data_IF_629904324379
#
_entry.id   IF_629904324379
#
_cell.length_a   1.000
_cell.length_b   1.000
_cell.length_c   1.000
_cell.angle_alpha   90.00
_cell.angle_beta   90.00
_cell.angle_gamma   90.00
#
_symmetry.space_group_name_H-M   'P 1'
#
loop_
_entity.id
_entity.type
_entity.pdbx_description
1 polymer ?
#
# COMPACT_ATOMS: atom_id res chain seq x y z
N UNK A 1 -5.30 22.15 12.90
CA UNK A 1 -6.31 21.21 13.35
C UNK A 1 -5.45 19.99 13.61
N UNK A 2 -5.51 19.26 14.99
CA UNK A 2 -5.53 18.12 15.41
C UNK A 2 -6.06 16.87 14.18
N UNK A 3 -5.62 15.99 13.88
CA UNK A 3 -5.88 15.23 12.75
C UNK A 3 -6.51 13.97 13.33
N UNK A 4 -7.68 13.82 13.60
CA UNK A 4 -8.36 12.97 14.10
C UNK A 4 -8.50 11.54 13.49
N UNK A 5 -8.38 10.14 13.49
CA UNK A 5 -8.54 9.12 13.03
C UNK A 5 -9.48 8.06 13.45
N UNK A 6 -10.85 7.83 12.83
CA UNK A 6 -11.69 6.89 13.45
C UNK A 6 -11.40 5.58 13.37
N UNK A 7 -11.08 4.55 14.73
CA UNK A 7 -10.32 3.62 14.78
C UNK A 7 -10.86 2.74 14.01
N UNK A 8 -12.34 2.42 13.70
CA UNK A 8 -12.50 1.02 12.66
C UNK A 8 -12.44 1.14 11.38
N UNK A 9 -12.01 2.33 10.80
CA UNK A 9 -11.97 2.80 9.64
C UNK A 9 -10.39 2.11 9.05
N UNK A 10 -9.91 2.53 10.30
CA UNK A 10 -7.98 2.04 10.26
C UNK A 10 -8.16 0.51 10.17
N UNK A 11 -8.76 -0.20 11.30
CA UNK A 11 -8.37 -1.67 11.45
C UNK A 11 -9.38 -2.34 10.46
N UNK A 12 -10.28 -1.79 9.29
CA UNK A 12 -10.49 -2.51 8.26
C UNK A 12 -9.93 -2.05 7.17
N UNK A 13 -8.85 -0.87 7.05
CA UNK A 13 -7.79 -0.95 6.51
C UNK A 13 -6.71 -1.46 6.64
N UNK A 14 -6.47 -2.00 7.85
CA UNK A 14 -5.25 -2.53 7.97
C UNK A 14 -5.69 -3.99 7.75
N UNK A 15 -6.98 -4.60 7.72
CA UNK A 15 -6.98 -5.94 7.72
C UNK A 15 -7.37 -6.08 6.19
N UNK A 16 -7.58 -4.97 5.52
CA UNK A 16 -7.59 -5.22 4.00
C UNK A 16 -6.16 -4.98 3.55
N UNK A 17 -5.22 -4.74 3.97
CA UNK A 17 -3.69 -4.79 3.90
C UNK A 17 -3.22 -5.71 3.87
N UNK A 18 -3.49 -6.44 5.29
CA UNK A 18 -3.09 -8.02 5.82
C UNK A 18 -3.38 -8.96 4.53
N UNK A 19 -4.77 -9.06 4.16
CA UNK A 19 -5.32 -9.89 3.88
C UNK A 19 -4.54 -9.58 2.07
N UNK A 20 -4.45 -8.43 1.51
CA UNK A 20 -3.48 -8.17 0.07
C UNK A 20 -1.88 -8.90 0.32
N UNK A 21 -1.53 -8.59 1.26
CA UNK A 21 0.16 -9.21 1.68
C UNK A 21 -0.26 -10.56 1.60
N UNK A 22 -1.16 -11.24 1.83
CA UNK A 22 -1.37 -12.59 2.47
C UNK A 22 -1.28 -13.58 1.38
N UNK A 23 -2.76 -12.75 0.16
CA UNK A 23 -3.07 -13.24 -0.56
C UNK A 23 -1.71 -12.93 -1.60
N UNK A 24 -0.81 -11.80 -1.82
CA UNK A 24 0.40 -11.62 -2.62
C UNK A 24 1.23 -13.02 -2.58
N UNK A 25 1.50 -13.47 -1.19
CA UNK A 25 1.98 -14.71 -1.12
C UNK A 25 2.19 -16.09 -1.33
N UNK A 26 0.34 -16.06 -1.41
CA UNK A 26 -0.03 -17.32 -2.11
C UNK A 26 0.05 -17.34 -3.63
N UNK A 27 0.08 -15.73 -4.40
CA UNK A 27 -0.17 -15.87 -5.74
C UNK A 27 1.91 -16.51 -6.12
N UNK A 28 2.46 -15.45 -5.59
CA UNK A 28 3.75 -15.52 -5.92
C UNK A 28 4.05 -16.87 -5.61
N UNK A 29 3.42 -17.97 -4.64
CA UNK A 29 3.89 -19.94 -5.31
C UNK A 29 3.22 -20.24 -5.92
N UNK A 30 1.88 -19.52 -6.57
CA UNK A 30 0.82 -20.32 -7.68
C UNK A 30 1.90 -19.83 -8.94
N UNK A 31 2.36 -19.14 -8.94
CA UNK A 31 3.14 -18.54 -10.47
C UNK A 31 4.57 -19.05 -10.27
N UNK A 32 5.01 -19.62 -9.06
CA UNK A 32 6.43 -20.46 -9.07
C UNK A 32 6.04 -21.87 -9.30
N UNK A 33 4.80 -22.50 -9.29
CA UNK A 33 4.90 -24.38 -8.83
C UNK A 33 3.88 -24.16 -10.39
N UNK A 34 3.59 -23.54 -11.33
CA UNK A 34 2.85 -23.55 -12.65
C UNK A 34 3.83 -23.83 -13.65
N UNK A 35 3.65 -23.98 -15.08
CA UNK A 35 4.20 -23.81 -16.53
C UNK A 35 3.70 -22.10 -16.48
N UNK A 36 4.63 -21.65 -17.71
CA UNK A 36 4.47 -20.59 -18.17
C UNK A 36 3.57 -19.32 -18.09
N UNK A 37 2.27 -20.14 -19.12
CA UNK A 37 1.08 -19.73 -19.58
C UNK A 37 0.09 -19.88 -18.22
N UNK A 38 0.23 -20.74 -17.39
CA UNK A 38 -0.73 -21.04 -16.33
C UNK A 38 -0.49 -19.99 -15.05
N UNK A 39 1.23 -19.52 -15.15
CA UNK A 39 1.92 -18.83 -14.63
C UNK A 39 1.88 -17.64 -14.80
N UNK A 40 1.80 -17.38 -16.22
CA UNK A 40 1.03 -15.87 -16.01
C UNK A 40 -0.63 -15.03 -16.17
N UNK A 41 -1.13 -16.09 -15.84
CA UNK A 41 -2.59 -16.18 -15.44
C UNK A 41 -2.63 -15.94 -14.13
N UNK A 42 -1.57 -16.71 -12.90
CA UNK A 42 -1.68 -16.31 -11.75
C UNK A 42 -1.01 -14.94 -11.62
N UNK A 43 -0.29 -14.42 -12.16
CA UNK A 43 0.68 -13.26 -11.89
C UNK A 43 0.04 -12.22 -12.65
N UNK A 44 -1.21 -12.61 -13.00
CA UNK A 44 -1.66 -11.18 -13.81
C UNK A 44 -2.98 -11.23 -12.71
N UNK A 45 -3.90 -11.97 -12.72
CA UNK A 45 -5.13 -12.01 -11.44
C UNK A 45 -4.88 -11.48 -10.81
N UNK A 46 -3.17 -12.48 -9.61
CA UNK A 46 -3.09 -12.36 -8.94
C UNK A 46 -2.55 -10.70 -8.54
N UNK A 47 -2.08 -9.53 -9.63
CA UNK A 47 -1.65 -8.10 -9.52
C UNK A 47 -2.96 -7.47 -9.39
N UNK A 48 -4.41 -7.86 -10.12
CA UNK A 48 -5.48 -7.09 -9.99
C UNK A 48 -6.49 -7.77 -8.37
N UNK A 49 -6.08 -8.86 -8.33
CA UNK A 49 -6.50 -8.81 -6.75
C UNK A 49 -5.88 -7.82 -5.61
N UNK A 50 -4.73 -8.46 -5.81
CA UNK A 50 -3.35 -7.74 -5.34
C UNK A 50 -3.62 -6.30 -4.79
N UNK A 51 -3.45 -6.01 -6.02
CA UNK A 51 -3.60 -4.26 -6.66
C UNK A 51 -4.84 -3.49 -5.95
N UNK A 52 -6.11 -4.04 -6.47
CA UNK A 52 -7.50 -3.81 -5.70
C UNK A 52 -6.88 -3.94 -4.25
N UNK A 53 -6.26 -4.39 -3.58
CA UNK A 53 -6.96 -4.59 -1.68
C UNK A 53 -5.63 -3.39 -1.46
N UNK A 54 -4.75 -2.76 -1.96
CA UNK A 54 -4.13 -2.33 -1.58
C UNK A 54 -4.63 -0.72 -1.84
N UNK A 55 -5.29 -0.34 -3.07
CA UNK A 55 -5.92 0.90 -3.39
C UNK A 55 -7.08 0.79 -2.63
N UNK A 56 -7.85 -0.05 -1.88
CA UNK A 56 -8.71 -0.03 -1.36
C UNK A 56 -8.39 0.37 0.10
N UNK A 57 -7.33 0.07 0.46
CA UNK A 57 -6.57 -0.07 2.10
C UNK A 57 -5.93 1.60 2.19
N UNK A 58 -5.61 1.99 0.85
CA UNK A 58 -4.65 3.26 0.99
C UNK A 58 -5.97 4.57 0.49
N UNK A 59 -7.05 4.49 0.24
CA UNK A 59 -8.10 4.89 0.00
C UNK A 59 -9.16 5.33 1.37
N UNK A 60 -9.03 4.07 2.43
CA UNK A 60 -9.67 3.71 3.42
C UNK A 60 -8.81 4.42 4.57
N UNK A 61 -7.48 4.01 4.42
CA UNK A 61 -6.52 5.13 5.38
C UNK A 61 -6.61 6.57 5.25
N UNK A 62 -7.11 7.48 3.81
CA UNK A 62 -7.35 8.49 3.77
C UNK A 62 -9.12 9.15 4.00
N UNK A 63 -10.11 8.13 4.30
CA UNK A 63 -11.35 8.05 4.60
C UNK A 63 -11.34 8.17 6.06
N UNK A 64 -10.84 7.57 6.40
CA UNK A 64 -10.01 7.08 8.28
C UNK A 64 -10.18 8.49 8.68
N UNK A 65 -9.48 9.44 8.02
CA UNK A 65 -8.80 11.09 8.43
C UNK A 65 -10.77 11.81 8.69
N UNK A 66 -10.59 12.42 9.70
CA UNK A 66 -11.60 12.57 10.06
C UNK A 66 -11.47 14.31 10.34
N UNK A 67 -11.54 15.30 9.27
CA UNK A 67 -11.47 16.42 9.32
C UNK A 67 -12.92 17.44 9.43
N UNK A 68 -13.34 18.05 10.23
CA UNK A 68 -14.69 19.20 10.87
C UNK A 68 -15.36 19.55 9.32
N UNK A 69 -14.93 19.72 8.65
CA UNK A 69 -15.41 20.01 6.85
C UNK A 69 -15.86 18.41 5.92
N UNK A 70 -16.90 18.50 5.36
CA UNK A 70 -17.46 18.16 4.56
C UNK A 70 -16.06 17.79 2.98
N UNK A 71 -15.49 16.63 3.43
CA UNK A 71 -14.53 16.42 2.34
C UNK A 71 -15.62 15.38 1.15
N UNK A 72 -15.15 15.81 -0.36
CA UNK A 72 -15.77 14.87 -1.24
C UNK A 72 -14.92 14.33 -1.87
N UNK A 73 -14.92 13.56 -2.67
CA UNK A 73 -13.56 12.64 -3.57
C UNK A 73 -14.22 12.80 -5.01
N UNK A 74 -12.74 13.64 -5.82
CA UNK A 74 -13.14 13.31 -6.98
C UNK A 74 -13.27 11.73 -7.73
N UNK A 75 -14.52 10.97 -8.42
CA UNK A 75 -14.78 9.37 -8.50
C UNK A 75 -13.27 9.83 -9.87
N UNK A 76 -13.52 10.38 -10.59
CA UNK A 76 -12.31 9.55 -12.00
C UNK A 76 -10.99 9.33 -11.35
N UNK A 77 -10.21 10.14 -10.15
CA UNK A 77 -9.34 10.18 -10.02
C UNK A 77 -8.68 9.46 -8.73
N UNK A 78 -9.79 9.06 -8.23
CA UNK A 78 -9.84 7.80 -7.16
C UNK A 78 -9.89 6.39 -8.13
N UNK A 79 -10.56 6.39 -8.99
CA UNK A 79 -10.37 5.04 -9.95
C UNK A 79 -9.28 4.72 -10.60
N UNK A 80 -8.67 6.23 -11.12
CA UNK A 80 -7.59 6.49 -11.85
C UNK A 80 -6.01 5.52 -10.88
N UNK A 81 -6.45 5.92 -9.70
CA UNK A 81 -5.90 5.43 -9.03
C UNK A 81 -5.16 3.79 -8.79
N UNK A 82 -6.59 3.47 -9.11
CA UNK A 82 -6.11 1.50 -9.51
C UNK A 82 -5.13 1.14 -10.38
N UNK A 83 -5.11 1.93 -11.07
CA UNK A 83 -4.02 1.14 -12.40
C UNK A 83 -2.83 1.34 -12.12
N UNK A 84 -2.60 2.42 -11.24
CA UNK A 84 -0.91 2.20 -10.76
C UNK A 84 -0.59 1.72 -9.48
N UNK A 85 -1.81 1.26 -8.46
CA UNK A 85 -1.87 0.02 -7.54
C UNK A 85 -1.79 -1.75 -8.06
N UNK A 86 -2.26 -1.63 -9.71
CA UNK A 86 -2.34 -3.12 -9.99
C UNK A 86 -0.99 -3.06 -10.60
N UNK A 87 -0.05 -2.09 -11.37
CA UNK A 87 1.11 -2.18 -11.81
C UNK A 87 2.11 -2.55 -10.65
N UNK A 88 2.23 -1.48 -9.96
CA UNK A 88 2.91 -2.08 -8.36
C UNK A 88 3.10 -2.91 -8.24
N UNK A 89 2.12 -3.34 -7.74
CA UNK A 89 1.47 -5.06 -7.21
C UNK A 89 1.91 -5.96 -8.77
N UNK A 90 1.65 -6.19 -9.69
CA UNK A 90 2.25 -6.75 -11.29
C UNK A 90 3.42 -6.63 -10.59
N UNK A 91 4.39 -5.60 -10.44
CA UNK A 91 5.93 -5.28 -10.49
C UNK A 91 6.49 -6.26 -8.97
N UNK A 92 5.62 -6.08 -8.06
CA UNK A 92 5.92 -6.71 -6.68
C UNK A 92 6.14 -8.34 -6.97
N UNK A 93 5.16 -8.52 -7.58
CA UNK A 93 4.92 -10.02 -7.57
C UNK A 93 5.87 -10.49 -8.41
N UNK A 94 6.18 -9.72 -9.34
CA UNK A 94 7.31 -10.38 -10.69
C UNK A 94 8.53 -10.21 -9.95
N UNK A 95 8.63 -9.70 -9.13
CA UNK A 95 10.21 -9.51 -8.44
C UNK A 95 10.65 -10.48 -7.16
N UNK A 96 9.19 -10.76 -6.85
CA UNK A 96 9.80 -11.68 -5.71
C UNK A 96 9.40 -13.25 -6.47
N UNK A 97 8.75 -13.47 -7.64
CA UNK A 97 8.94 -14.69 -8.09
C UNK A 97 10.74 -14.86 -8.56
N UNK A 98 11.08 -14.10 -8.34
CA UNK A 98 12.55 -14.16 -8.75
C UNK A 98 13.91 -14.35 -8.16
N UNK A 99 13.94 -15.31 -7.45
CA UNK A 99 14.99 -15.74 -6.35
C UNK A 99 16.53 -15.43 -6.96
N UNK A 100 16.84 -15.53 -7.64
CA UNK A 100 18.28 -15.33 -8.12
C UNK A 100 18.65 -14.02 -8.49
N UNK A 101 17.68 -13.29 -7.96
CA UNK A 101 18.02 -11.64 -8.53
C UNK A 101 19.20 -11.24 -7.21
N UNK A 102 20.18 -11.09 -7.94
CA UNK A 102 20.94 -10.19 -6.94
C UNK A 102 20.18 -8.96 -5.87
N UNK A 103 20.98 -9.25 -4.61
CA UNK A 103 20.56 -7.89 -3.11
C UNK A 103 20.28 -6.52 -4.08
N UNK A 104 21.36 -5.97 -4.69
CA UNK A 104 20.73 -4.49 -5.30
C UNK A 104 20.02 -4.50 -5.84
N UNK A 105 19.48 -5.36 -7.10
CA UNK A 105 18.23 -5.42 -7.93
C UNK A 105 17.27 -5.42 -7.06
N UNK A 106 17.00 -5.94 -5.73
CA UNK A 106 15.66 -6.76 -5.00
C UNK A 106 15.74 -5.29 -4.26
N UNK A 107 16.92 -4.68 -4.09
CA UNK A 107 16.76 -3.64 -2.62
C UNK A 107 16.28 -2.34 -3.41
N UNK A 108 16.47 -2.34 -5.20
CA UNK A 108 16.15 -0.98 -6.27
C UNK A 108 14.80 -1.06 -5.99
N UNK A 109 14.65 -2.43 -6.68
CA UNK A 109 12.79 -2.72 -6.75
C UNK A 109 12.01 -2.47 -5.21
N UNK A 110 12.62 -2.69 -4.47
CA UNK A 110 11.99 -2.47 -3.02
C UNK A 110 11.31 -1.10 -2.73
N UNK A 111 12.75 -0.13 -3.18
CA UNK A 111 12.62 1.13 -2.75
C UNK A 111 11.40 1.70 -4.09
N UNK A 112 11.64 1.07 -5.33
CA UNK A 112 10.58 1.26 -6.31
C UNK A 112 9.19 1.39 -5.85
N UNK A 113 9.17 0.35 -5.33
CA UNK A 113 7.37 -0.68 -4.93
C UNK A 113 7.02 0.36 -3.58
N UNK A 114 8.05 0.46 -3.16
CA UNK A 114 7.63 1.55 -1.60
C UNK A 114 7.50 3.39 -2.11
N UNK A 115 8.01 3.49 -3.11
CA UNK A 115 7.92 4.96 -3.66
C UNK A 115 6.74 5.07 -4.57
N UNK A 116 6.31 3.92 -5.35
CA UNK A 116 5.20 3.44 -6.28
C UNK A 116 3.56 3.47 -4.99
N UNK A 117 3.97 2.97 -3.68
CA UNK A 117 2.41 3.31 -2.71
C UNK A 117 2.65 4.47 -2.38
N UNK A 118 4.00 5.02 -1.29
CA UNK A 118 3.54 6.52 -1.23
C UNK A 118 2.58 7.28 -2.30
N UNK A 119 3.29 7.21 -4.14
CA UNK A 119 2.40 8.25 -4.39
C UNK A 119 1.31 7.59 -4.88
N UNK A 120 0.64 6.19 -4.57
CA UNK A 120 -0.63 6.13 -4.73
C UNK A 120 -1.50 6.47 -3.45
N UNK A 121 -0.87 7.35 -2.36
CA UNK A 121 -1.10 7.44 -1.52
C UNK A 121 -1.76 8.96 -1.39
N UNK A 122 -0.69 9.83 -2.50
CA UNK A 122 -0.44 11.22 -3.00
C UNK A 122 -2.20 11.16 -3.88
N UNK A 123 -1.47 10.25 -4.79
CA UNK A 123 -2.66 10.29 -5.91
C UNK A 123 -4.81 10.18 -5.09
N UNK A 124 -4.69 9.51 -4.11
CA UNK A 124 -5.98 9.39 -3.38
C UNK A 124 -6.07 10.93 -2.53
N UNK A 125 -5.06 11.65 -2.18
CA UNK A 125 -4.71 12.71 -1.51
C UNK A 125 -5.42 14.09 -2.15
N UNK A 126 -5.00 14.06 -3.36
CA UNK A 126 -4.87 14.55 -4.68
C UNK A 126 -6.49 14.39 -5.07
N UNK A 127 -7.47 13.69 -5.29
CA UNK A 127 -8.51 13.42 -5.53
C UNK A 127 -9.75 14.37 -4.42
N UNK A 128 -8.96 14.85 -3.92
CA UNK A 128 -9.76 15.60 -2.63
C UNK A 128 -9.61 17.10 -2.91
N UNK A 129 -10.30 18.04 -3.83
CA UNK A 129 -9.86 19.49 -4.16
C UNK A 129 -9.90 20.58 -2.75
N UNK A 130 -9.25 20.36 -2.11
CA UNK A 130 -9.05 21.62 -1.40
C UNK A 130 -8.48 23.17 -2.17
N UNK A 131 -9.28 24.12 -1.40
CA UNK A 131 -8.53 25.48 -1.45
C UNK A 131 -8.89 26.11 0.18
N UNK A 132 -7.34 27.02 0.43
CA UNK A 132 -6.23 26.82 -0.12
C UNK A 132 -6.17 25.39 -0.41
N UNK A 133 -4.63 25.06 -1.21
CA UNK A 133 -3.50 23.49 -1.41
C UNK A 133 -3.21 22.96 -0.28
N UNK A 134 -3.15 22.28 0.28
CA UNK A 134 -2.28 21.52 1.10
C UNK A 134 -0.78 21.10 0.98
N UNK A 135 -0.74 21.61 2.44
CA UNK A 135 0.77 21.85 2.25
C UNK A 135 0.61 20.27 3.29
N UNK A 136 2.50 20.20 2.73
CA UNK A 136 2.70 18.43 3.70
C UNK A 136 4.09 19.10 4.56
N UNK A 137 3.89 18.09 5.81
CA UNK A 137 4.88 18.24 6.90
C UNK A 137 6.11 17.27 6.44
N UNK A 138 7.30 17.80 5.79
CA UNK A 138 8.59 16.62 5.51
C UNK A 138 8.84 15.61 6.60
N UNK A 139 9.15 16.19 7.72
CA UNK A 139 8.87 15.01 8.43
C UNK A 139 8.15 13.65 8.84
N UNK A 140 7.14 14.37 8.77
CA UNK A 140 6.28 13.06 8.65
C UNK A 140 6.31 12.41 7.21
N UNK A 141 6.44 13.17 6.40
CA UNK A 141 6.60 12.58 5.21
C UNK A 141 7.45 11.69 4.82
N UNK A 142 8.63 11.72 5.47
CA UNK A 142 9.94 11.16 5.41
C UNK A 142 9.95 9.75 6.37
N UNK A 143 9.70 9.99 7.44
CA UNK A 143 8.91 8.95 8.51
C UNK A 143 7.99 7.80 7.85
N UNK A 144 6.95 8.29 7.00
CA UNK A 144 6.08 7.57 6.26
C UNK A 144 6.78 6.47 5.26
N UNK A 145 7.76 7.60 4.38
CA UNK A 145 8.40 6.34 3.24
C UNK A 145 9.52 5.54 4.10
N UNK A 146 9.99 5.66 4.89
CA UNK A 146 11.28 5.01 5.99
C UNK A 146 10.14 3.65 6.42
N UNK A 147 9.21 4.48 6.92
CA UNK A 147 8.06 2.38 7.33
C UNK A 147 7.78 2.30 6.14
N UNK A 148 6.66 2.57 4.96
CA UNK A 148 6.86 2.13 3.98
C UNK A 148 7.60 1.28 3.17
N UNK A 149 8.98 1.82 2.82
CA UNK A 149 10.47 0.58 2.17
C UNK A 149 10.40 0.03 3.42
N UNK A 150 10.38 0.33 5.17
CA UNK A 150 10.73 -0.81 5.85
C UNK A 150 9.93 -1.88 5.96
N UNK A 151 8.77 -1.63 5.61
CA UNK A 151 7.28 -2.65 5.20
C UNK A 151 7.48 -3.97 3.84
N UNK A 152 8.10 -3.13 3.01
CA UNK A 152 8.63 -3.39 1.91
C UNK A 152 9.44 -4.70 1.44
N UNK A 153 10.70 -4.64 2.06
CA UNK A 153 11.85 -4.91 2.23
C UNK A 153 11.62 -6.12 3.29
N UNK A 154 11.23 -5.92 4.32
CA UNK A 154 11.19 -6.82 5.37
C UNK A 154 9.78 -7.64 4.55
N UNK A 155 9.06 -7.62 3.90
CA UNK A 155 7.87 -8.37 3.22
C UNK A 155 8.70 -9.28 2.32
N UNK A 156 9.59 -8.01 1.64
CA UNK A 156 10.03 -9.23 0.40
C UNK A 156 11.11 -10.29 1.08
N UNK A 157 11.94 -9.82 2.32
CA UNK A 157 12.68 -10.49 2.97
C UNK A 157 12.08 -12.23 3.43
N UNK A 158 11.00 -12.44 4.27
CA UNK A 158 9.95 -12.54 4.83
C UNK A 158 9.11 -13.47 4.12
N UNK A 159 9.10 -13.30 2.98
CA UNK A 159 8.71 -14.25 1.87
C UNK A 159 9.60 -15.24 1.30
N UNK A 160 10.95 -14.26 0.72
CA UNK A 160 12.19 -15.31 0.32
C UNK A 160 12.18 -16.56 1.52
N UNK A 161 11.83 -16.01 2.72
CA UNK A 161 12.44 -17.32 4.10
C UNK A 161 11.41 -18.14 3.74
N UNK A 162 10.24 -17.95 3.53
CA UNK A 162 9.27 -18.74 3.81
C UNK A 162 8.83 -19.93 2.43
N UNK A 163 9.76 -19.60 1.72
CA UNK A 163 10.02 -20.02 0.17
C UNK A 163 11.13 -21.18 0.05
N UNK A 164 11.96 -20.65 0.94
CA UNK A 164 13.08 -21.29 1.38
C UNK A 164 12.94 -22.63 1.97
N UNK A 165 12.47 -22.10 3.20
CA UNK A 165 11.85 -23.02 4.42
C UNK A 165 10.10 -22.90 4.74
N UNK A 166 9.61 -23.89 4.88
CA UNK A 166 8.61 -24.13 5.22
C UNK A 166 7.94 -23.77 6.66
N UNK A 167 8.01 -22.26 7.24
CA UNK A 167 7.90 -21.95 8.52
C UNK A 167 6.72 -22.73 8.93
N UNK A 168 6.49 -22.94 10.56
CA UNK A 168 4.99 -22.85 11.03
C UNK A 168 3.99 -22.31 10.65
N UNK A 169 2.66 -21.98 10.80
CA UNK A 169 1.97 -20.97 10.58
C UNK A 169 2.14 -20.07 11.32
N UNK A 170 1.97 -20.42 12.38
CA UNK A 170 2.02 -19.01 13.58
C UNK A 170 3.12 -18.04 13.32
N UNK A 171 4.37 -19.00 13.33
CA UNK A 171 5.71 -17.92 12.44
C UNK A 171 5.07 -17.21 11.45
N UNK A 172 4.84 -17.92 10.11
CA UNK A 172 4.08 -16.62 9.21
C UNK A 172 3.42 -16.03 9.20
N UNK A 173 2.08 -16.14 10.40
CA UNK A 173 1.32 -15.08 10.62
C UNK A 173 1.87 -14.10 11.39
N UNK A 174 2.38 -14.45 12.06
CA UNK A 174 3.03 -13.23 13.19
C UNK A 174 4.14 -12.64 12.37
N UNK A 175 4.97 -13.04 11.17
CA UNK A 175 5.64 -11.79 10.10
C UNK A 175 4.75 -10.87 9.49
N UNK A 176 3.84 -11.95 9.16
CA UNK A 176 2.97 -11.01 7.88
C UNK A 176 1.94 -10.01 8.71
N UNK A 177 1.22 -10.36 10.20
CA UNK A 177 0.90 -9.13 10.84
C UNK A 177 1.81 -7.80 11.56
N UNK A 178 3.31 -8.59 11.02
CA UNK A 178 3.77 -7.35 12.00
C UNK A 178 4.34 -5.96 10.35
N UNK A 179 4.99 -7.20 9.20
CA UNK A 179 4.87 -6.30 8.13
C UNK A 179 3.89 -5.78 7.61
N UNK A 180 2.50 -5.89 7.76
CA UNK A 180 1.38 -5.45 7.54
C UNK A 180 1.31 -4.07 8.44
N UNK A 181 1.26 -4.61 10.11
CA UNK A 181 1.21 -3.11 10.66
C UNK A 181 2.34 -1.85 10.15
N UNK A 182 3.42 -2.58 9.99
CA UNK A 182 4.71 -1.77 9.40
C UNK A 182 4.58 -0.47 8.36
N UNK A 183 3.76 -1.49 7.40
CA UNK A 183 3.11 -1.13 6.16
C UNK A 183 2.16 -0.18 6.09
N UNK A 184 0.80 -0.59 6.57
CA UNK A 184 -0.30 0.44 7.19
C UNK A 184 0.47 1.90 7.71
N UNK A 185 1.29 1.42 8.86
CA UNK A 185 1.63 2.36 9.77
C UNK A 185 2.31 3.58 8.75
N UNK A 186 3.33 3.09 7.59
CA UNK A 186 3.32 4.16 6.70
C UNK A 186 2.39 5.06 6.24
N UNK A 187 1.82 4.11 5.73
CA UNK A 187 0.29 4.51 4.88
C UNK A 187 -0.34 6.15 5.45
N UNK A 188 -0.59 5.68 6.77
CA UNK A 188 -1.17 6.00 7.85
C UNK A 188 -0.47 7.64 7.92
N UNK A 189 1.04 7.40 8.66
CA UNK A 189 1.89 8.60 8.91
C UNK A 189 1.86 9.28 7.62
N UNK A 190 1.61 8.96 6.30
CA UNK A 190 1.73 9.44 4.56
C UNK A 190 0.48 10.47 4.89
N UNK A 191 -0.81 9.79 5.03
CA UNK A 191 -1.99 10.96 5.34
C UNK A 191 -1.95 11.86 6.28
N UNK A 192 -1.68 11.58 8.07
CA UNK A 192 -0.97 12.86 9.07
C UNK A 192 0.10 13.61 8.33
N UNK A 193 1.24 13.36 7.44
CA UNK A 193 1.89 14.44 7.18
C UNK A 193 1.07 15.43 6.00
N UNK A 194 -0.04 15.16 6.04
CA UNK A 194 -1.17 15.97 5.12
C UNK A 194 -1.38 17.40 6.07
N UNK A 195 -1.51 18.67 5.84
CA UNK A 195 -1.44 19.81 6.80
C UNK A 195 -2.96 20.63 5.98
N UNK A 196 -4.24 20.57 6.69
CA UNK A 196 -5.12 21.26 5.76
C UNK A 196 -5.59 22.58 6.54
N UNK A 197 -5.43 23.46 5.76
CA UNK A 197 -5.12 24.93 6.12
C UNK A 197 -6.47 25.20 6.98
N UNK A 198 -6.53 26.37 7.77
CA UNK A 198 -7.54 26.67 8.55
C UNK A 198 -8.62 27.74 7.13
N UNK A 199 -9.87 27.15 7.53
CA UNK A 199 -10.88 27.71 6.17
C UNK A 199 -10.50 27.34 4.81
N UNK A 200 -10.08 26.30 4.64
CA UNK A 200 -9.94 25.60 3.93
C UNK A 200 -11.38 24.57 3.38
N UNK A 201 -11.92 24.78 2.04
CA UNK A 201 -13.05 24.64 1.42
C UNK A 201 -12.82 22.95 0.55
N UNK A 202 -13.85 21.96 0.30
CA UNK A 202 -13.75 21.36 -0.51
C UNK A 202 -14.63 21.43 -1.44
N UNK A 203 -13.63 21.67 -3.01
CA UNK A 203 -14.45 21.92 -4.08
C UNK A 203 -15.26 20.52 -4.67
N UNK A 204 -15.02 19.43 -4.20
CA UNK A 204 -15.43 18.37 -4.66
C UNK A 204 -16.48 17.48 -4.28
N UNK A 205 -17.58 18.47 -3.43
CA UNK A 205 -18.70 18.29 -2.65
C UNK A 205 -19.88 18.78 -3.24
N UNK A 206 -19.77 19.85 -4.57
CA UNK A 206 -20.90 20.40 -5.31
C UNK A 206 -21.36 19.37 -6.41
#
# INVERSE_FOLDING_TARGET
>A
MDAQFQPSTLLIAWALGLYALFLQGTVVRCVRANDRDAGLGWWLGGAMCVGTGFWAQSLLNLVALQLPIRVGFVAQVVLAAWMPAVVISAAAIWMQTRLHFPVRLRVIGGVLIAFGFCLLTFIHASAIMFQPSVSWDVWRLMAAALLTLGGCLLGSLALRQSLAAEPPLWVRSLKVLGISGLFNAGQVCMVWAMQVPAGAECLSVD
#
